data_IF_884229392503
#
_entry.id   IF_884229392503
#
_cell.length_a   1.000
_cell.length_b   1.000
_cell.length_c   1.000
_cell.angle_alpha   90.00
_cell.angle_beta   90.00
_cell.angle_gamma   90.00
#
_symmetry.space_group_name_H-M   'P 1'
#
loop_
_entity.id
_entity.type
_entity.pdbx_description
1 polymer ?
#
# COMPACT_ATOMS: atom_id res chain seq x y z
N UNK A 1 -6.74 2.62 21.85
CA UNK A 1 -7.02 2.33 20.67
C UNK A 1 -6.50 2.80 19.40
N UNK A 2 -6.27 2.42 18.62
CA UNK A 2 -5.17 2.88 17.72
C UNK A 2 -6.20 3.58 16.59
N UNK A 3 -6.07 4.63 16.32
CA UNK A 3 -6.30 5.68 15.55
C UNK A 3 -6.05 5.92 14.21
N UNK A 4 -7.02 5.27 13.26
CA UNK A 4 -6.56 5.20 11.94
C UNK A 4 -5.50 6.12 11.27
N UNK A 5 -4.56 6.42 10.72
CA UNK A 5 -3.86 7.20 9.93
C UNK A 5 -4.32 7.79 8.99
N UNK A 6 -4.20 8.73 9.14
CA UNK A 6 -4.95 9.42 7.89
C UNK A 6 -4.35 10.43 6.86
N UNK A 7 -3.71 10.59 6.11
CA UNK A 7 -2.20 11.11 4.97
C UNK A 7 -3.47 11.32 4.14
N UNK A 8 -3.29 13.03 3.12
CA UNK A 8 -3.47 13.30 2.17
C UNK A 8 -2.50 12.94 1.46
N UNK A 9 -2.44 12.96 -0.14
CA UNK A 9 -1.60 13.33 -0.98
C UNK A 9 -1.63 13.33 -2.77
N UNK A 10 -0.90 14.21 -3.00
CA UNK A 10 -0.66 15.05 -4.12
C UNK A 10 -1.12 13.31 -5.39
N UNK A 11 -1.85 13.12 -5.89
CA UNK A 11 -1.49 12.48 -7.09
C UNK A 11 -0.70 13.04 -8.65
N UNK A 12 0.15 12.33 -9.10
CA UNK A 12 0.31 13.09 -10.19
C UNK A 12 -0.27 12.68 -11.40
N UNK A 13 0.21 13.39 -12.68
CA UNK A 13 0.08 12.56 -14.20
C UNK A 13 1.27 11.40 -14.17
N UNK A 14 1.03 10.46 -14.71
CA UNK A 14 1.93 9.62 -15.07
C UNK A 14 2.76 10.30 -16.48
N UNK A 15 2.42 11.31 -17.21
CA UNK A 15 2.19 11.89 -18.46
C UNK A 15 2.79 10.66 -19.62
N UNK A 16 2.50 9.66 -19.35
CA UNK A 16 2.77 8.36 -20.32
C UNK A 16 1.79 8.29 -21.75
N UNK A 17 0.69 9.68 -21.21
CA UNK A 17 -0.49 9.43 -22.13
C UNK A 17 -1.38 8.32 -22.08
N UNK A 18 -1.27 7.13 -21.17
CA UNK A 18 -2.24 6.49 -21.36
C UNK A 18 -3.32 6.33 -19.91
N UNK A 19 -3.41 7.57 -19.41
CA UNK A 19 -4.08 8.03 -18.29
C UNK A 19 -4.28 7.18 -16.84
N UNK A 20 -2.73 7.22 -16.56
CA UNK A 20 -2.33 6.86 -15.29
C UNK A 20 -2.21 7.93 -14.63
N UNK A 21 -2.26 7.65 -12.82
CA UNK A 21 -1.91 8.47 -12.19
C UNK A 21 -0.99 7.53 -11.06
N UNK A 22 0.41 8.66 -10.90
CA UNK A 22 1.07 8.22 -9.57
C UNK A 22 0.73 8.64 -8.72
N UNK A 23 0.48 7.99 -7.34
CA UNK A 23 0.79 8.38 -5.91
C UNK A 23 1.54 7.86 -5.15
N UNK A 24 2.24 9.25 -5.04
CA UNK A 24 3.62 9.10 -3.88
C UNK A 24 3.00 8.92 -2.38
N UNK A 25 3.20 7.59 -2.05
CA UNK A 25 2.96 7.77 -0.46
C UNK A 25 4.30 7.46 0.17
N UNK A 26 4.41 8.60 1.40
CA UNK A 26 5.21 9.57 1.63
C UNK A 26 5.81 8.26 2.47
N UNK A 27 7.16 8.26 3.27
CA UNK A 27 7.85 7.41 3.77
C UNK A 27 7.41 7.32 5.40
N UNK A 28 6.78 8.16 6.04
CA UNK A 28 6.25 7.82 6.88
C UNK A 28 5.25 6.99 7.05
N UNK A 29 4.20 7.59 6.25
CA UNK A 29 2.93 6.71 6.63
C UNK A 29 3.41 4.96 5.83
N UNK A 30 3.65 4.90 4.99
CA UNK A 30 4.28 3.45 4.45
C UNK A 30 5.04 2.92 6.23
N UNK A 31 6.16 3.45 7.24
CA UNK A 31 6.46 3.02 8.03
C UNK A 31 5.52 3.32 9.06
N UNK A 32 4.69 3.77 8.89
CA UNK A 32 3.34 3.73 10.49
C UNK A 32 2.51 2.42 9.88
N UNK A 33 2.05 2.26 8.88
CA UNK A 33 1.38 1.23 7.84
C UNK A 33 2.18 -0.27 8.15
N UNK A 34 3.27 -0.13 8.32
CA UNK A 34 4.43 -1.57 8.35
C UNK A 34 4.46 -2.20 6.78
N UNK A 35 4.60 -0.92 5.57
CA UNK A 35 4.90 -1.20 4.36
C UNK A 35 6.33 -1.05 4.07
N UNK A 36 7.00 -1.77 3.07
CA UNK A 36 8.21 -1.47 2.17
C UNK A 36 8.42 -1.83 1.27
N UNK A 37 9.25 -0.88 0.33
CA UNK A 37 9.59 -1.05 -0.76
C UNK A 37 10.21 -3.16 -0.86
N UNK A 38 9.58 -3.11 -2.82
CA UNK A 38 9.37 -4.31 -2.85
C UNK A 38 8.55 -6.05 -1.79
N UNK A 39 7.42 -4.96 -0.86
CA UNK A 39 6.50 -5.64 -0.30
C UNK A 39 5.40 -5.73 -1.66
N UNK A 40 4.65 -7.30 -1.15
CA UNK A 40 3.54 -6.86 -2.54
C UNK A 40 2.19 -6.62 -1.99
N UNK A 41 1.48 -5.91 -3.13
CA UNK A 41 0.69 -5.75 -2.39
C UNK A 41 -0.72 -6.23 -3.46
N UNK A 42 -2.06 -6.19 -2.95
CA UNK A 42 -3.17 -6.91 -3.56
C UNK A 42 -4.26 -5.30 -3.90
N UNK A 43 -4.42 -4.84 -4.58
CA UNK A 43 -5.52 -3.95 -4.90
C UNK A 43 -6.79 -4.01 -5.35
N UNK A 44 -7.38 -3.62 -4.66
CA UNK A 44 -9.16 -3.90 -4.71
C UNK A 44 -9.39 -2.52 -5.08
N UNK A 45 -11.12 -2.57 -5.76
CA UNK A 45 -11.81 -2.02 -5.51
C UNK A 45 -13.10 -2.19 -5.20
N UNK A 46 -13.01 -1.10 -3.64
CA UNK A 46 -14.20 -1.40 -2.98
C UNK A 46 -15.44 -0.41 -2.81
N UNK A 47 -16.69 -0.45 -2.65
CA UNK A 47 -17.42 0.57 -3.07
C UNK A 47 -17.16 2.22 -3.21
N UNK A 48 -16.03 2.24 -5.10
CA UNK A 48 -15.62 2.62 -5.60
C UNK A 48 -14.09 3.54 -4.75
N UNK A 49 -13.96 3.03 -3.63
CA UNK A 49 -12.67 3.63 -2.70
C UNK A 49 -11.52 2.48 -3.35
N UNK A 50 -10.66 2.35 -3.64
CA UNK A 50 -9.16 2.01 -4.08
C UNK A 50 -8.39 1.61 -2.52
N UNK A 51 -8.24 0.08 -2.35
CA UNK A 51 -7.99 -0.36 -0.85
C UNK A 51 -6.96 -0.76 -1.48
N UNK A 52 -5.63 -0.73 -1.28
CA UNK A 52 -4.43 -1.52 -1.45
C UNK A 52 -4.39 -2.21 0.39
N UNK A 53 -4.09 -3.77 0.30
CA UNK A 53 -3.88 -4.86 1.39
C UNK A 53 -2.43 -5.17 1.08
N UNK A 54 -1.65 -5.37 2.00
CA UNK A 54 0.04 -6.11 2.25
C UNK A 54 -0.59 -7.40 2.03
N UNK A 55 -0.03 -8.21 0.85
CA UNK A 55 -0.17 -9.59 0.71
C UNK A 55 0.87 -10.34 1.54
N UNK A 56 0.36 -10.86 2.99
CA UNK A 56 1.56 -11.24 4.16
C UNK A 56 1.88 -13.24 2.98
N UNK A 57 3.01 -13.11 2.55
CA UNK A 57 3.40 -14.39 2.19
C UNK A 57 2.85 -15.50 3.44
N UNK A 58 2.44 -16.47 3.27
CA UNK A 58 2.52 -17.30 4.46
C UNK A 58 3.56 -17.74 5.51
N UNK A 59 3.95 -17.04 6.86
CA UNK A 59 5.31 -17.05 7.12
C UNK A 59 4.93 -18.71 7.33
N UNK A 60 5.78 -19.75 6.52
CA UNK A 60 6.92 -20.14 6.61
C UNK A 60 7.54 -20.44 7.59
N UNK A 61 6.28 -21.18 8.66
CA UNK A 61 6.67 -21.41 9.72
C UNK A 61 7.16 -23.18 10.30
N UNK A 62 8.81 -22.75 9.93
CA UNK A 62 9.54 -24.54 10.28
C UNK A 62 10.43 -24.15 11.65
N UNK A 63 9.22 -24.20 12.51
CA UNK A 63 9.85 -24.38 13.87
C UNK A 63 10.26 -25.85 13.55
N UNK A 64 11.35 -26.22 13.35
CA UNK A 64 11.51 -27.13 13.79
C UNK A 64 12.71 -27.13 15.06
N UNK A 65 12.56 -27.45 15.89
CA UNK A 65 13.20 -27.98 17.82
C UNK A 65 13.89 -29.01 17.33
#
# INVERSE_FOLDING_TARGET
MSEPLKTTVQCQAADDGTGDLIVNLPSEALNAIGWKLGDLLNIERVNDEIVLKRIREGSNSGDEG
#
